data_IF_530771920910
#
_entry.id   IF_530771920910
#
_cell.length_a   1.000
_cell.length_b   1.000
_cell.length_c   1.000
_cell.angle_alpha   90.00
_cell.angle_beta   90.00
_cell.angle_gamma   90.00
#
_symmetry.space_group_name_H-M   'P 1'
#
loop_
_entity.id
_entity.type
_entity.pdbx_description
1 polymer ?
#
# COMPACT_ATOMS: atom_id res chain seq x y z
N UNK A 1 7.61 8.34 -60.98
CA UNK A 1 7.96 7.25 -59.89
C UNK A 1 9.28 7.27 -59.62
N UNK A 2 10.04 7.62 -58.63
CA UNK A 2 11.24 7.75 -57.96
C UNK A 2 11.44 8.25 -56.43
N UNK A 3 10.56 9.23 -56.31
CA UNK A 3 10.93 10.25 -54.99
C UNK A 3 10.21 9.13 -53.66
N UNK A 4 9.19 8.20 -53.68
CA UNK A 4 9.06 7.16 -52.91
C UNK A 4 10.09 6.19 -52.45
N UNK A 5 10.63 5.59 -53.54
CA UNK A 5 11.95 5.25 -53.17
C UNK A 5 12.67 5.15 -52.43
N UNK A 6 13.16 6.83 -52.40
CA UNK A 6 14.27 7.18 -51.81
C UNK A 6 14.09 7.68 -50.29
N UNK A 7 13.00 7.50 -50.03
CA UNK A 7 12.47 7.94 -48.13
C UNK A 7 12.35 6.86 -47.55
N UNK A 8 11.79 5.54 -48.44
CA UNK A 8 12.14 4.06 -48.10
C UNK A 8 13.54 3.49 -47.52
N UNK A 9 14.48 3.40 -48.32
CA UNK A 9 15.74 3.58 -48.58
C UNK A 9 16.38 4.15 -47.42
N UNK A 10 16.54 5.05 -47.77
CA UNK A 10 17.06 5.97 -46.30
C UNK A 10 16.42 5.62 -44.81
N UNK A 11 15.15 5.41 -44.91
CA UNK A 11 15.08 4.89 -43.49
C UNK A 11 15.12 3.34 -43.04
N UNK A 12 15.17 2.75 -44.40
CA UNK A 12 15.94 1.49 -44.14
C UNK A 12 17.38 1.29 -44.06
N UNK A 13 18.20 2.65 -44.65
CA UNK A 13 19.38 2.51 -44.02
C UNK A 13 19.69 3.23 -42.48
N UNK A 14 19.00 3.87 -42.02
CA UNK A 14 18.87 4.33 -40.28
C UNK A 14 18.48 3.05 -40.07
N UNK A 15 17.28 2.31 -40.00
CA UNK A 15 17.04 1.05 -39.30
C UNK A 15 17.92 0.04 -39.67
N UNK A 16 18.49 -0.08 -40.48
CA UNK A 16 19.82 -1.15 -40.47
C UNK A 16 21.01 -0.55 -39.64
N UNK A 17 21.35 0.72 -39.10
CA UNK A 17 22.46 1.07 -38.69
C UNK A 17 21.81 1.31 -36.88
N UNK A 18 20.39 1.41 -36.95
CA UNK A 18 19.92 1.74 -35.56
C UNK A 18 19.82 0.30 -34.80
N UNK A 19 19.79 -0.66 -35.94
CA UNK A 19 19.60 -2.20 -35.65
C UNK A 19 21.00 -2.70 -35.10
N UNK A 20 21.98 -1.80 -35.54
CA UNK A 20 23.29 -2.32 -35.35
C UNK A 20 23.89 -1.84 -34.11
N UNK A 21 23.45 -0.21 -33.87
CA UNK A 21 24.16 0.09 -32.68
C UNK A 21 23.05 -0.41 -31.44
N UNK A 22 21.86 -0.92 -31.27
CA UNK A 22 20.72 -1.53 -30.44
C UNK A 22 21.36 -2.49 -30.50
N UNK A 23 22.09 -3.79 -31.55
CA UNK A 23 22.35 -4.89 -30.97
C UNK A 23 23.29 -4.71 -29.67
N UNK A 24 24.48 -3.96 -30.42
CA UNK A 24 25.74 -4.07 -29.82
C UNK A 24 25.32 -3.70 -28.06
N UNK A 25 24.70 -2.53 -27.96
CA UNK A 25 24.47 -1.82 -26.24
C UNK A 25 23.45 -2.31 -25.66
N UNK A 26 22.34 -3.50 -26.31
CA UNK A 26 21.88 -4.42 -25.43
C UNK A 26 22.07 -5.14 -24.03
N UNK A 27 23.70 -5.85 -23.98
CA UNK A 27 23.50 -6.11 -22.73
C UNK A 27 23.88 -4.90 -22.28
N UNK A 28 24.38 -4.29 -22.34
CA UNK A 28 24.49 -3.17 -21.42
C UNK A 28 23.83 -2.01 -21.07
N UNK A 29 22.78 -2.13 -21.97
CA UNK A 29 21.01 -1.20 -21.67
C UNK A 29 20.85 -2.11 -20.76
N UNK A 30 20.70 -3.29 -20.88
CA UNK A 30 19.87 -4.47 -19.67
C UNK A 30 20.56 -4.40 -18.56
N UNK A 31 21.89 -4.30 -18.52
CA UNK A 31 22.53 -4.24 -17.05
C UNK A 31 22.22 -2.41 -16.68
N UNK A 32 21.92 -1.47 -16.97
CA UNK A 32 22.27 -0.23 -16.91
C UNK A 32 20.37 -0.39 -16.91
N UNK A 33 19.29 -0.52 -17.30
CA UNK A 33 17.69 -0.73 -17.35
C UNK A 33 17.81 -1.07 -15.77
N UNK A 34 18.09 -2.72 -15.52
CA UNK A 34 17.63 -3.28 -14.53
C UNK A 34 18.57 -2.72 -13.18
N UNK A 35 19.74 -2.18 -13.15
CA UNK A 35 20.11 -1.01 -12.34
C UNK A 35 19.34 -0.13 -11.85
N UNK A 36 18.37 0.66 -13.06
CA UNK A 36 17.90 1.83 -12.91
C UNK A 36 16.33 1.27 -12.27
N UNK A 37 16.05 0.53 -12.71
CA UNK A 37 14.47 -0.08 -12.27
C UNK A 37 14.77 -0.69 -10.65
N UNK A 38 15.94 -1.36 -10.02
CA UNK A 38 16.19 -1.38 -8.60
C UNK A 38 15.95 -0.39 -8.02
N UNK A 39 16.83 0.86 -8.67
CA UNK A 39 16.28 2.30 -7.86
C UNK A 39 15.40 2.98 -7.73
N UNK A 40 14.32 3.05 -8.93
CA UNK A 40 13.28 3.50 -8.84
C UNK A 40 12.54 2.64 -8.47
N UNK A 41 12.41 1.07 -7.91
CA UNK A 41 11.05 0.26 -7.06
C UNK A 41 11.79 0.51 -5.90
N UNK A 42 13.24 0.69 -5.19
CA UNK A 42 13.64 0.59 -4.17
C UNK A 42 13.06 2.13 -3.55
N UNK A 43 12.90 3.01 -4.89
CA UNK A 43 12.73 4.96 -4.46
C UNK A 43 11.16 4.55 -4.25
N UNK A 44 10.23 3.79 -4.58
CA UNK A 44 8.96 3.77 -4.17
C UNK A 44 8.77 3.30 -2.58
N UNK A 45 7.53 3.76 -2.05
CA UNK A 45 7.66 3.03 -0.63
C UNK A 45 6.99 2.03 -0.38
N UNK A 46 7.20 0.75 -0.89
CA UNK A 46 6.92 -0.46 -1.02
C UNK A 46 6.95 -1.40 0.17
N UNK A 47 6.15 -1.68 0.90
CA UNK A 47 6.26 -2.40 2.04
C UNK A 47 7.25 -4.12 1.74
N UNK A 48 7.90 -3.74 2.89
CA UNK A 48 8.81 -5.33 2.85
C UNK A 48 8.08 -6.24 2.77
N UNK A 49 8.42 -8.12 2.04
CA UNK A 49 7.96 -8.79 1.89
C UNK A 49 7.51 -9.38 3.60
N UNK A 50 8.54 -8.99 4.35
CA UNK A 50 8.56 -9.82 5.78
C UNK A 50 7.87 -8.50 6.50
N UNK A 51 7.66 -7.62 6.57
CA UNK A 51 6.33 -6.56 6.66
C UNK A 51 4.95 -7.13 6.61
N UNK A 52 4.92 -7.27 5.23
CA UNK A 52 3.52 -8.07 4.66
C UNK A 52 3.43 -9.19 5.65
N UNK A 53 4.29 -9.90 5.36
CA UNK A 53 3.78 -11.32 6.14
C UNK A 53 3.64 -11.43 7.77
N UNK A 54 4.01 -9.85 8.11
CA UNK A 54 3.74 -10.35 9.46
C UNK A 54 2.65 -9.86 9.83
N UNK A 55 2.06 -8.45 9.03
CA UNK A 55 1.02 -7.68 8.82
C UNK A 55 -0.57 -8.99 8.61
N UNK A 56 0.05 -9.62 8.21
CA UNK A 56 -0.67 -11.09 7.56
C UNK A 56 -1.10 -12.21 8.50
N UNK A 57 0.07 -12.09 9.35
CA UNK A 57 -0.11 -13.26 10.05
C UNK A 57 -1.59 -12.50 11.30
N UNK A 58 -0.66 -11.38 11.86
CA UNK A 58 -1.74 -10.33 12.39
C UNK A 58 -3.25 -10.36 12.22
N UNK A 59 -3.41 -9.88 11.28
CA UNK A 59 -4.61 -9.73 10.52
C UNK A 59 -4.95 -11.26 10.45
N UNK A 60 -4.44 -12.37 10.35
CA UNK A 60 -5.15 -13.80 10.16
C UNK A 60 -5.54 -13.81 11.84
N UNK A 61 -4.57 -13.52 13.11
CA UNK A 61 -5.01 -13.96 14.67
C UNK A 61 -6.17 -13.01 14.77
N UNK A 62 -6.30 -11.90 14.76
CA UNK A 62 -7.22 -10.74 14.89
C UNK A 62 -8.80 -11.33 14.43
N UNK A 63 -8.69 -11.88 13.56
CA UNK A 63 -9.88 -12.70 12.56
C UNK A 63 -10.87 -13.66 13.56
N UNK A 64 -9.41 -14.38 13.64
CA UNK A 64 -9.65 -15.65 14.90
C UNK A 64 -10.45 -15.33 16.01
N UNK A 65 -9.53 -14.30 16.54
CA UNK A 65 -10.02 -13.48 17.97
C UNK A 65 -11.32 -12.82 17.92
N UNK A 66 -11.47 -12.12 16.70
CA UNK A 66 -12.86 -11.44 16.26
C UNK A 66 -14.16 -12.71 16.21
N UNK A 67 -13.96 -13.47 15.96
CA UNK A 67 -15.04 -14.89 15.55
C UNK A 67 -15.23 -15.34 17.20
N UNK A 68 -14.30 -15.40 17.51
CA UNK A 68 -13.99 -16.24 19.11
C UNK A 68 -15.20 -15.14 20.34
N UNK A 69 -14.80 -13.84 19.90
CA UNK A 69 -15.30 -13.14 20.77
C UNK A 69 -17.28 -13.05 20.43
N UNK A 70 -17.17 -13.06 19.06
CA UNK A 70 -18.55 -12.85 18.38
C UNK A 70 -19.51 -13.68 19.06
N UNK A 71 -18.68 -15.20 18.97
CA UNK A 71 -19.43 -16.09 19.55
C UNK A 71 -19.55 -16.15 21.24
N UNK A 72 -18.85 -15.34 21.59
CA UNK A 72 -19.15 -15.00 23.23
C UNK A 72 -20.17 -14.34 23.07
N UNK A 73 -20.15 -13.04 22.60
CA UNK A 73 -21.49 -12.16 22.56
C UNK A 73 -22.44 -13.17 22.27
N UNK A 74 -22.89 -13.92 21.43
CA UNK A 74 -24.10 -14.19 20.96
C UNK A 74 -24.85 -14.73 22.08
N UNK A 75 -23.86 -15.50 22.69
CA UNK A 75 -24.29 -16.72 24.08
C UNK A 75 -24.49 -15.75 25.56
N UNK A 76 -24.06 -14.11 25.18
CA UNK A 76 -23.98 -13.08 26.58
C UNK A 76 -25.46 -12.82 26.76
N UNK A 77 -25.60 -12.00 24.87
CA UNK A 77 -26.88 -11.48 24.45
C UNK A 77 -27.79 -12.91 24.77
N UNK A 78 -27.87 -13.94 23.57
CA UNK A 78 -28.95 -14.78 24.01
C UNK A 78 -28.79 -15.04 25.85
N UNK A 79 -28.36 -14.39 26.80
CA UNK A 79 -28.59 -14.76 28.01
C UNK A 79 -28.94 -13.55 29.11
N UNK A 80 -28.70 -12.25 28.28
CA UNK A 80 -28.95 -11.34 29.14
C UNK A 80 -30.34 -9.99 28.48
N UNK A 81 -30.69 -9.41 29.01
CA UNK A 81 -31.47 -8.16 29.12
C UNK A 81 -31.12 -7.37 27.61
N UNK A 82 -32.59 -7.39 26.49
CA UNK A 82 -32.20 -6.67 25.63
C UNK A 82 -31.22 -5.25 25.35
N UNK A 83 -30.58 -5.15 24.41
CA UNK A 83 -29.86 -4.07 24.61
C UNK A 83 -30.17 -2.70 24.37
N UNK A 84 -29.75 -2.14 25.44
CA UNK A 84 -29.72 -0.27 25.23
C UNK A 84 -29.02 -0.13 24.05
N UNK A 85 -29.69 0.85 22.98
CA UNK A 85 -28.70 1.00 21.27
C UNK A 85 -27.62 2.08 21.95
N UNK A 86 -26.19 1.41 22.01
CA UNK A 86 -25.29 2.35 22.25
C UNK A 86 -24.90 3.26 20.78
N UNK A 87 -25.07 4.43 20.93
CA UNK A 87 -24.80 5.27 19.76
C UNK A 87 -23.39 5.50 19.79
N UNK A 88 -22.70 4.67 19.15
CA UNK A 88 -21.54 4.96 18.62
C UNK A 88 -21.25 5.29 17.15
N UNK A 89 -22.31 6.28 17.19
CA UNK A 89 -22.33 7.22 15.44
C UNK A 89 -20.31 7.72 15.45
N UNK A 90 -20.00 6.60 14.56
CA UNK A 90 -18.00 6.74 13.77
C UNK A 90 -19.00 8.47 12.90
N UNK A 91 -18.57 9.24 13.64
CA UNK A 91 -18.83 10.33 12.63
C UNK A 91 -17.57 10.61 11.99
N UNK A 92 -17.80 10.84 10.34
CA UNK A 92 -16.45 10.74 9.32
C UNK A 92 -15.70 11.79 9.31
N UNK A 93 -15.93 12.46 10.31
CA UNK A 93 -14.86 14.20 10.65
C UNK A 93 -14.35 13.90 11.73
N UNK A 94 -12.84 13.19 11.22
CA UNK A 94 -11.95 13.50 12.44
C UNK A 94 -10.14 13.33 11.91
N UNK A 95 -10.66 14.62 11.06
CA UNK A 95 -9.07 15.46 10.31
C UNK A 95 -9.23 16.47 11.67
N UNK A 96 -8.33 16.15 12.74
CA UNK A 96 -7.95 16.82 13.54
C UNK A 96 -7.54 15.85 15.35
N UNK A 97 -5.94 16.26 15.80
CA UNK A 97 -5.75 16.04 17.04
C UNK A 97 -6.37 16.79 18.37
N UNK A 98 -7.52 16.09 19.07
CA UNK A 98 -7.47 17.01 19.87
C UNK A 98 -7.63 15.76 21.38
N UNK A 99 -6.66 15.89 22.27
CA UNK A 99 -6.97 15.30 23.92
C UNK A 99 -7.07 14.77 24.53
N UNK A 100 -6.88 13.19 24.77
CA UNK A 100 -6.73 12.73 26.20
C UNK A 100 -7.06 13.44 27.04
N UNK A 101 -8.31 14.49 27.72
CA UNK A 101 -8.64 14.36 28.28
C UNK A 101 -10.08 15.04 29.13
N UNK A 102 -10.08 12.95 29.68
CA UNK A 102 -11.54 12.89 30.31
C UNK A 102 -10.83 11.69 31.01
N UNK A 103 -10.35 11.64 32.13
CA UNK A 103 -10.07 11.04 33.32
C UNK A 103 -9.19 11.81 34.36
N UNK A 104 -10.28 12.94 35.05
CA UNK A 104 -9.99 13.96 35.64
C UNK A 104 -11.20 13.76 37.19
N UNK A 105 -10.85 12.89 38.35
CA UNK A 105 -11.63 12.69 39.32
C UNK A 105 -11.65 14.07 40.13
N UNK A 106 -12.53 14.28 40.54
CA UNK A 106 -12.74 16.06 41.09
C UNK A 106 -12.01 15.68 42.35
N UNK A 107 -10.49 16.48 42.02
CA UNK A 107 -9.90 16.93 43.41
C UNK A 107 -8.70 17.51 42.82
N UNK A 108 -7.85 16.74 42.08
CA UNK A 108 -6.74 16.57 41.46
C UNK A 108 -6.51 18.50 41.77
N UNK A 109 -5.02 19.26 41.98
CA UNK A 109 -4.57 20.42 41.85
C UNK A 109 -3.49 20.21 40.22
N UNK A 110 -3.64 21.42 40.19
CA UNK A 110 -2.58 21.53 38.07
C UNK A 110 -1.54 21.09 38.84
N UNK A 111 -0.58 20.27 37.98
CA UNK A 111 0.79 20.20 37.71
C UNK A 111 1.13 21.48 36.51
N UNK A 112 2.38 21.68 37.13
CA UNK A 112 2.49 23.09 36.29
C UNK A 112 3.50 22.18 35.57
#
# INVERSE_FOLDING_TARGET
MQTENRFFDDLAKVLNGAAGTLAGMGREAESTMRARAREWVGGLDLVSREEFDAVKAMAATARDEVEALRARLDALEGKGEPPVPNSYTVSPDAGGTTGATSDRLPGEPPVV
#
